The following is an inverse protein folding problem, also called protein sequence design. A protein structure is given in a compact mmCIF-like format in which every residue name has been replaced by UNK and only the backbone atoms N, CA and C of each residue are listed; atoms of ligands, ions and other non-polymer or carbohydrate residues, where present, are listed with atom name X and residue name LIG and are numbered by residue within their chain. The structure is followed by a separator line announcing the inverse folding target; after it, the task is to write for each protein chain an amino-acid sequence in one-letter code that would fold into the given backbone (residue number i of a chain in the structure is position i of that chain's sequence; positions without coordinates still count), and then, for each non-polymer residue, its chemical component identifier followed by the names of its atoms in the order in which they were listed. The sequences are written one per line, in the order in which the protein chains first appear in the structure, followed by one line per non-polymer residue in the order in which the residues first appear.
data_IF_944518713559
#
_entry.id   IF_944518713559
#
_cell.length_a   1.000
_cell.length_b   1.000
_cell.length_c   1.000
_cell.angle_alpha   90.00
_cell.angle_beta   90.00
_cell.angle_gamma   90.00
#
_symmetry.space_group_name_H-M   'P 1'
#
loop_
_entity.id
_entity.type
_entity.pdbx_description
1 polymer ?
#
# COMPACT_ATOMS: atom_id res chain seq x y z
N UNK A 1 -19.08 -18.17 -42.39
CA UNK A 1 -18.79 -16.88 -42.22
C UNK A 1 -17.65 -16.52 -41.14
N UNK A 2 -16.35 -16.36 -41.79
CA UNK A 2 -15.67 -15.88 -41.16
C UNK A 2 -15.61 -14.50 -40.02
N UNK A 3 -15.28 -15.04 -39.25
CA UNK A 3 -14.63 -14.17 -37.89
C UNK A 3 -13.69 -13.76 -37.78
N UNK A 4 -13.28 -12.46 -38.37
CA UNK A 4 -12.38 -11.70 -38.48
C UNK A 4 -12.09 -11.08 -37.37
N UNK A 5 -10.85 -11.86 -36.58
CA UNK A 5 -10.09 -11.41 -35.06
C UNK A 5 -9.52 -10.07 -35.55
N UNK A 6 -9.78 -8.78 -35.33
CA UNK A 6 -9.87 -7.81 -35.33
C UNK A 6 -8.44 -7.53 -34.34
N UNK A 7 -7.20 -7.52 -34.91
CA UNK A 7 -5.69 -7.61 -34.37
C UNK A 7 -5.59 -6.52 -33.72
N UNK A 8 -6.02 -6.00 -32.71
CA UNK A 8 -5.70 -4.70 -32.19
C UNK A 8 -4.46 -4.16 -31.90
N UNK A 9 -4.27 -3.19 -33.21
CA UNK A 9 -2.85 -3.06 -33.46
C UNK A 9 -2.47 -2.21 -32.40
N UNK A 10 -1.47 -2.54 -31.02
CA UNK A 10 -0.82 -1.61 -30.64
C UNK A 10 -0.43 -0.13 -30.94
N UNK A 11 -1.15 0.89 -31.12
CA UNK A 11 -0.69 1.94 -31.51
C UNK A 11 0.15 2.24 -30.60
N UNK A 12 1.32 2.79 -31.41
CA UNK A 12 2.13 3.44 -30.31
C UNK A 12 1.99 5.20 -30.01
N UNK A 13 2.12 5.42 -28.72
CA UNK A 13 1.89 6.83 -28.56
C UNK A 13 2.68 7.79 -28.98
N UNK A 14 1.77 9.07 -29.31
CA UNK A 14 2.10 10.04 -29.73
C UNK A 14 3.33 11.01 -29.17
N UNK A 15 4.55 11.25 -29.87
CA UNK A 15 5.14 12.07 -29.28
C UNK A 15 4.76 13.55 -29.02
N UNK A 16 4.91 14.36 -27.69
CA UNK A 16 4.47 15.68 -27.43
C UNK A 16 3.08 15.35 -27.11
N UNK A 17 2.61 14.24 -26.45
CA UNK A 17 1.26 13.49 -25.91
C UNK A 17 1.68 13.88 -24.40
N UNK A 18 0.30 14.05 -23.85
CA UNK A 18 0.35 13.80 -22.49
C UNK A 18 -0.30 12.50 -21.97
N UNK A 19 0.31 11.34 -21.46
CA UNK A 19 -0.36 10.26 -21.08
C UNK A 19 -0.43 9.63 -19.68
N UNK A 20 -1.46 9.75 -18.86
CA UNK A 20 -1.51 9.35 -17.63
C UNK A 20 -1.38 8.28 -17.69
N UNK A 21 -0.31 7.52 -16.56
CA UNK A 21 -0.67 5.80 -16.09
C UNK A 21 -0.17 5.71 -14.35
N UNK A 22 -0.56 4.65 -13.93
CA UNK A 22 -0.56 4.00 -13.10
C UNK A 22 1.04 3.00 -12.34
N UNK A 23 1.78 3.44 -11.65
CA UNK A 23 2.71 3.39 -11.49
C UNK A 23 2.48 1.64 -10.95
N UNK A 24 3.07 0.18 -11.62
CA UNK A 24 2.76 -1.25 -11.17
C UNK A 24 4.30 -1.45 -10.27
N UNK A 25 5.27 -1.31 -10.77
CA UNK A 25 6.88 -1.28 -10.53
C UNK A 25 7.91 -0.02 -10.31
N UNK A 26 8.53 -0.03 -9.65
CA UNK A 26 9.40 0.96 -9.31
C UNK A 26 10.86 0.42 -9.01
N UNK A 27 11.00 -0.28 -8.38
CA UNK A 27 12.41 -1.28 -8.03
C UNK A 27 13.24 -1.22 -9.26
N UNK A 28 13.16 -0.88 -10.66
CA UNK A 28 14.14 -1.42 -11.57
C UNK A 28 13.72 -0.69 -11.89
N UNK A 29 14.59 -0.13 -13.26
CA UNK A 29 14.57 0.51 -14.85
C UNK A 29 14.56 -0.35 -15.80
N UNK A 30 13.13 -0.50 -16.87
CA UNK A 30 12.54 0.69 -16.35
C UNK A 30 11.32 0.66 -15.85
N UNK A 31 10.49 1.54 -15.39
CA UNK A 31 9.26 1.46 -14.25
C UNK A 31 8.20 0.53 -15.23
N UNK A 32 7.61 -0.03 -14.71
CA UNK A 32 6.68 -0.94 -14.76
C UNK A 32 5.16 0.04 -15.09
N UNK A 33 4.57 0.54 -15.80
CA UNK A 33 3.23 1.51 -15.77
C UNK A 33 1.96 0.55 -16.55
N UNK A 34 1.20 1.08 -16.27
CA UNK A 34 -0.30 1.07 -17.20
C UNK A 34 -0.98 2.49 -17.47
N UNK A 35 -1.19 2.55 -18.68
CA UNK A 35 -1.74 3.53 -19.15
C UNK A 35 -3.72 3.91 -18.56
N UNK A 36 -4.13 4.89 -17.94
CA UNK A 36 -5.34 4.59 -17.13
C UNK A 36 -6.36 4.56 -18.04
N UNK A 37 -7.50 3.87 -17.90
CA UNK A 37 -7.72 3.48 -16.31
C UNK A 37 -7.39 1.81 -17.16
N UNK A 38 -7.64 1.22 -18.11
CA UNK A 38 -7.44 -0.22 -18.35
C UNK A 38 -6.55 -0.19 -19.29
N UNK A 39 -5.90 0.64 -20.13
CA UNK A 39 -5.15 0.43 -21.04
C UNK A 39 -3.97 -0.51 -21.00
N UNK A 40 -2.98 -0.61 -21.73
CA UNK A 40 -1.77 -1.18 -22.15
C UNK A 40 -0.98 -1.57 -20.68
N UNK A 41 -0.12 -2.53 -20.33
CA UNK A 41 1.12 -2.26 -20.01
C UNK A 41 2.68 -1.48 -20.28
N UNK A 42 2.69 -0.63 -20.15
CA UNK A 42 4.20 0.42 -21.49
C UNK A 42 5.37 0.27 -19.95
N UNK A 43 6.51 0.47 -20.39
CA UNK A 43 7.74 0.61 -19.93
C UNK A 43 8.20 2.01 -20.07
N UNK A 44 8.68 3.02 -18.81
CA UNK A 44 9.04 4.15 -18.45
C UNK A 44 9.96 3.68 -18.72
N UNK A 45 10.91 4.27 -19.73
CA UNK A 45 12.61 4.63 -19.61
C UNK A 45 12.98 5.40 -19.02
N UNK A 46 13.28 6.47 -18.11
CA UNK A 46 13.65 7.71 -17.46
C UNK A 46 15.25 7.33 -16.79
N UNK A 47 15.74 8.23 -16.34
CA UNK A 47 16.85 8.08 -15.68
C UNK A 47 16.48 8.09 -14.50
N UNK A 48 17.37 7.89 -13.31
CA UNK A 48 17.34 7.65 -11.97
C UNK A 48 17.11 9.63 -11.50
N UNK A 49 15.74 9.14 -10.56
CA UNK A 49 15.03 10.64 -10.36
C UNK A 49 14.70 9.76 -8.70
N UNK A 50 15.03 10.86 -7.77
CA UNK A 50 14.22 10.86 -6.43
C UNK A 50 13.17 10.87 -6.23
N UNK A 51 12.51 11.37 -7.31
CA UNK A 51 10.80 11.37 -7.38
C UNK A 51 10.02 10.58 -8.29
N UNK A 52 10.79 9.42 -8.30
CA UNK A 52 9.43 8.30 -8.94
C UNK A 52 8.48 7.79 -8.06
N UNK A 53 7.55 7.86 -9.02
CA UNK A 53 6.33 7.47 -8.16
C UNK A 53 6.23 6.09 -7.63
N UNK A 54 5.72 5.50 -6.64
CA UNK A 54 5.75 4.30 -6.36
C UNK A 54 4.41 3.43 -7.11
N UNK A 55 4.14 2.69 -5.99
CA UNK A 55 3.43 1.65 -6.93
C UNK A 55 1.81 1.58 -6.37
N UNK A 56 0.85 1.82 -7.30
CA UNK A 56 -0.51 2.21 -7.28
C UNK A 56 -0.79 3.68 -7.24
N UNK A 57 0.26 4.59 -7.50
CA UNK A 57 0.77 6.37 -7.64
C UNK A 57 0.08 6.26 -9.14
N UNK A 58 -0.80 7.52 -9.84
CA UNK A 58 -0.95 7.77 -11.21
C UNK A 58 -0.08 9.13 -10.89
N UNK A 59 0.43 9.28 -12.52
CA UNK A 59 1.30 9.87 -13.15
C UNK A 59 1.03 10.17 -14.38
N UNK A 60 1.57 11.73 -14.60
CA UNK A 60 1.49 11.75 -16.25
C UNK A 60 3.15 11.94 -16.78
N UNK A 61 3.08 11.38 -17.79
CA UNK A 61 4.26 11.40 -18.75
C UNK A 61 4.31 12.21 -20.18
N UNK A 62 4.88 13.29 -19.83
CA UNK A 62 4.71 14.16 -21.15
C UNK A 62 6.09 13.18 -22.01
N UNK A 63 5.30 12.50 -23.13
CA UNK A 63 6.02 12.08 -23.69
C UNK A 63 6.88 12.51 -25.14
N UNK A 64 8.00 12.19 -24.57
CA UNK A 64 9.71 12.92 -25.63
C UNK A 64 9.60 11.83 -26.76
N UNK A 65 9.79 10.30 -26.67
CA UNK A 65 9.70 9.13 -27.54
C UNK A 65 9.29 8.24 -27.38
N UNK A 66 8.18 7.63 -27.73
CA UNK A 66 7.99 5.88 -27.95
C UNK A 66 8.18 5.25 -28.76
N UNK A 67 8.41 3.88 -28.68
CA UNK A 67 8.21 2.51 -29.70
C UNK A 67 7.96 1.33 -28.74
N UNK A 68 7.74 0.47 -29.62
CA UNK A 68 8.18 -1.21 -29.62
C UNK A 68 8.54 -1.41 -30.02
N UNK A 69 8.90 -2.43 -28.83
CA UNK A 69 9.90 -3.57 -29.21
C UNK A 69 9.56 -4.97 -28.73
N UNK A 70 9.43 -5.84 -29.46
CA UNK A 70 8.81 -6.98 -29.56
C UNK A 70 7.39 -6.77 -29.44
N UNK A 71 6.65 -7.48 -27.74
CA UNK A 71 5.50 -6.87 -27.75
C UNK A 71 5.51 -5.80 -26.47
N UNK A 72 6.60 -5.18 -26.49
CA UNK A 72 6.20 -4.29 -25.47
C UNK A 72 6.39 -3.07 -25.69
N UNK A 73 5.81 -1.91 -25.13
CA UNK A 73 6.11 -0.98 -25.52
C UNK A 73 6.54 0.52 -24.43
N UNK A 74 7.71 0.76 -25.32
CA UNK A 74 8.24 1.72 -24.14
C UNK A 74 7.89 3.14 -24.54
N UNK A 75 8.61 4.15 -23.52
CA UNK A 75 8.23 5.58 -23.65
C UNK A 75 9.51 6.00 -22.61
N UNK A 76 10.00 7.35 -23.53
CA UNK A 76 10.87 8.03 -22.60
C UNK A 76 9.96 9.38 -22.53
N UNK A 77 10.31 10.15 -21.59
CA UNK A 77 9.67 11.21 -20.97
C UNK A 77 10.04 12.06 -20.03
N UNK A 78 9.58 13.45 -19.63
CA UNK A 78 9.36 14.03 -18.48
C UNK A 78 8.32 13.55 -17.65
N UNK A 79 8.74 13.51 -16.12
CA UNK A 79 7.36 13.24 -15.33
C UNK A 79 7.63 14.53 -14.30
N UNK A 80 6.49 15.37 -14.07
CA UNK A 80 6.75 16.36 -13.50
C UNK A 80 6.20 15.92 -12.11
N UNK A 81 6.75 16.04 -11.17
CA UNK A 81 6.37 15.85 -9.79
C UNK A 81 5.12 15.69 -9.26
N UNK A 82 4.63 17.25 -9.55
CA UNK A 82 3.67 17.69 -9.35
C UNK A 82 2.43 16.78 -9.88
N UNK A 83 2.17 16.07 -10.99
CA UNK A 83 1.37 14.89 -11.94
C UNK A 83 1.35 13.97 -10.95
N UNK A 84 2.40 13.71 -9.67
CA UNK A 84 2.27 12.81 -9.22
C UNK A 84 1.08 12.13 -8.06
N UNK A 85 -0.02 11.58 -7.33
CA UNK A 85 -0.57 11.86 -6.69
C UNK A 85 -1.32 9.79 -6.60
N UNK A 86 -2.15 10.04 -5.59
CA UNK A 86 -2.61 8.80 -4.94
C UNK A 86 -4.10 9.00 -5.13
N UNK A 87 -4.93 8.13 -6.25
CA UNK A 87 -6.38 8.31 -6.24
C UNK A 87 -6.55 6.95 -6.41
N UNK A 88 -7.04 6.45 -5.46
CA UNK A 88 -7.52 5.11 -5.44
C UNK A 88 -9.14 4.98 -6.71
N UNK A 89 -9.86 6.18 -6.05
CA UNK A 89 -11.02 5.88 -6.96
C UNK A 89 -10.83 5.68 -8.77
N UNK A 90 -9.68 6.40 -9.10
CA UNK A 90 -9.53 6.26 -10.74
C UNK A 90 -8.56 5.30 -11.04
N UNK A 91 -8.52 4.38 -9.78
CA UNK A 91 -7.41 3.03 -10.31
C UNK A 91 -8.84 1.75 -11.25
N UNK A 92 -9.93 2.02 -10.54
CA UNK A 92 -10.93 1.60 -11.11
C UNK A 92 -10.80 0.09 -10.33
N UNK A 93 -10.11 -0.39 -9.51
CA UNK A 93 -10.42 -1.19 -8.53
C UNK A 93 -11.34 -2.10 -8.09
N UNK A 94 -11.92 -3.24 -7.86
CA UNK A 94 -12.72 -3.60 -6.77
C UNK A 94 -12.41 -3.70 -5.58
N UNK A 95 -12.99 -3.08 -4.98
CA UNK A 95 -12.39 -2.68 -3.20
C UNK A 95 -12.04 -4.50 -2.78
N UNK A 96 -11.44 -4.40 -1.67
CA UNK A 96 -10.76 -6.15 -1.11
C UNK A 96 -12.69 -6.35 -0.62
N UNK A 97 -13.27 -7.78 -0.43
CA UNK A 97 -14.13 -8.16 0.19
C UNK A 97 -14.05 -8.08 1.84
N UNK A 98 -15.24 -7.96 2.40
CA UNK A 98 -15.22 -7.75 3.97
C UNK A 98 -15.70 -8.97 4.54
N UNK A 99 -14.98 -10.06 4.66
CA UNK A 99 -16.11 -11.72 5.56
C UNK A 99 -16.24 -11.26 7.03
N UNK A 100 -18.10 -11.07 7.17
CA UNK A 100 -18.47 -11.09 8.96
C UNK A 100 -18.21 -12.19 9.51
N UNK A 101 -17.30 -11.57 10.52
CA UNK A 101 -17.05 -12.67 11.31
C UNK A 101 -18.05 -12.66 12.74
N UNK A 102 -19.13 -11.86 12.51
CA UNK A 102 -20.06 -11.91 13.73
C UNK A 102 -20.14 -10.87 14.32
N UNK A 103 -20.79 -11.07 15.59
CA UNK A 103 -20.76 -10.01 17.08
C UNK A 103 -19.29 -10.57 17.19
N UNK A 104 -18.54 -9.02 17.85
CA UNK A 104 -17.35 -9.22 18.67
C UNK A 104 -17.67 -9.32 20.18
N UNK A 105 -17.31 -10.43 20.97
CA UNK A 105 -17.08 -10.03 22.44
C UNK A 105 -16.48 -9.62 23.26
N UNK A 106 -16.55 -8.48 23.97
CA UNK A 106 -15.80 -7.62 24.47
C UNK A 106 -14.99 -8.63 25.42
N UNK A 107 -15.25 -9.65 26.29
CA UNK A 107 -14.46 -10.42 27.11
C UNK A 107 -13.40 -11.07 26.48
N UNK A 108 -13.65 -11.42 25.14
CA UNK A 108 -12.55 -12.14 24.17
C UNK A 108 -11.04 -11.21 24.16
N UNK A 109 -10.80 -10.35 24.99
CA UNK A 109 -9.61 -9.57 24.82
C UNK A 109 -9.61 -9.05 26.25
N UNK A 110 -8.62 -9.17 26.93
CA UNK A 110 -7.95 -8.59 28.11
C UNK A 110 -7.21 -6.95 27.60
N UNK A 111 -7.55 -6.50 26.79
CA UNK A 111 -6.92 -5.57 26.10
C UNK A 111 -7.83 -4.15 26.03
N UNK A 112 -8.97 -4.48 26.50
CA UNK A 112 -9.79 -2.89 26.66
C UNK A 112 -9.01 -2.01 27.76
N UNK A 113 -8.27 -2.70 28.77
CA UNK A 113 -8.01 -2.07 29.88
C UNK A 113 -6.69 -1.31 30.17
N UNK A 114 -5.91 -1.55 28.37
CA UNK A 114 -4.96 -1.00 28.14
C UNK A 114 -5.31 0.32 27.16
N UNK A 115 -6.46 0.33 26.71
CA UNK A 115 -6.84 1.81 25.70
C UNK A 115 -6.75 2.68 26.62
N UNK A 116 -6.68 3.88 25.79
CA UNK A 116 -7.11 5.54 26.64
C UNK A 116 -8.29 5.38 26.92
N UNK A 117 -8.69 6.21 28.01
CA UNK A 117 -10.39 5.88 28.59
C UNK A 117 -11.19 6.37 28.06
N UNK A 118 -11.51 7.36 27.08
CA UNK A 118 -11.90 7.95 26.71
C UNK A 118 -12.46 7.19 25.24
N UNK A 119 -11.32 6.03 24.44
CA UNK A 119 -11.92 5.31 23.84
C UNK A 119 -12.51 3.73 24.39
N UNK A 120 -12.03 3.41 25.13
CA UNK A 120 -12.85 2.39 25.96
C UNK A 120 -13.63 2.55 26.45
N UNK A 121 -14.39 4.07 26.59
CA UNK A 121 -15.59 4.18 27.17
C UNK A 121 -16.43 4.49 25.46
N UNK A 122 -16.09 4.55 24.38
CA UNK A 122 -16.95 4.53 23.30
C UNK A 122 -16.87 2.75 23.02
N UNK A 123 -15.93 2.33 23.18
CA UNK A 123 -16.30 1.00 22.95
C UNK A 123 -17.21 0.44 23.60
N UNK A 124 -17.26 0.40 24.81
CA UNK A 124 -18.04 -0.06 25.61
C UNK A 124 -19.32 -0.07 25.79
N UNK A 125 -19.70 1.56 25.32
CA UNK A 125 -21.15 2.12 24.84
C UNK A 125 -21.40 1.75 23.62
N UNK A 126 -20.68 1.01 22.61
CA UNK A 126 -21.26 0.29 21.12
C UNK A 126 -21.51 -0.72 21.34
N UNK A 127 -22.83 -1.03 21.29
CA UNK A 127 -23.25 -2.40 21.05
C UNK A 127 -23.69 -2.97 19.69
N UNK A 128 -23.46 -4.26 19.74
CA UNK A 128 -23.78 -4.81 18.39
C UNK A 128 -22.25 -4.51 17.51
N UNK A 129 -21.06 -4.48 17.69
CA UNK A 129 -20.45 -4.06 17.60
C UNK A 129 -19.99 -5.50 16.43
N UNK A 130 -19.12 -5.29 15.05
CA UNK A 130 -19.44 -6.60 14.11
C UNK A 130 -17.72 -6.91 13.90
N UNK A 131 -16.76 -7.69 13.81
CA UNK A 131 -15.47 -8.01 13.47
C UNK A 131 -15.75 -8.64 11.93
N UNK A 132 -14.56 -8.03 11.06
CA UNK A 132 -14.70 -8.83 9.98
C UNK A 132 -13.26 -8.89 9.65
N UNK A 133 -13.11 -9.86 8.56
CA UNK A 133 -11.28 -9.78 8.11
C UNK A 133 -11.84 -9.91 6.45
N UNK A 134 -10.44 -9.03 6.28
CA UNK A 134 -10.46 -8.51 4.98
C UNK A 134 -9.78 -9.67 4.01
N UNK A 135 -10.12 -9.23 2.83
CA UNK A 135 -9.35 -10.34 1.72
C UNK A 135 -8.33 -10.35 1.61
N UNK A 136 -7.07 -11.33 1.70
CA UNK A 136 -6.27 -11.46 1.16
C UNK A 136 -5.53 -11.37 0.16
N UNK A 137 -4.89 -10.74 -0.55
CA UNK A 137 -4.49 -10.29 -2.41
C UNK A 137 -3.44 -11.52 -2.14
N UNK A 138 -3.31 -12.86 -2.69
CA UNK A 138 -1.55 -13.33 -2.63
C UNK A 138 -2.02 -13.83 -4.70
N UNK A 139 -0.95 -13.28 -5.46
CA UNK A 139 -1.13 -13.58 -6.65
C UNK A 139 -0.88 -15.20 -6.95
N UNK A 140 -1.93 -16.06 -8.01
CA UNK A 140 -2.42 -17.25 -7.64
C UNK A 140 -0.70 -17.97 -7.72
N UNK A 141 0.25 -17.56 -8.35
CA UNK A 141 1.35 -18.14 -9.01
C UNK A 141 2.24 -18.53 -8.03
N UNK A 142 1.71 -17.33 -6.93
CA UNK A 142 2.67 -17.47 -5.57
C UNK A 142 1.98 -18.48 -4.62
N UNK A 143 1.31 -19.50 -4.94
CA UNK A 143 0.55 -20.60 -4.14
C UNK A 143 1.34 -21.94 -4.91
N UNK A 144 2.14 -21.86 -5.75
CA UNK A 144 2.79 -22.99 -6.78
C UNK A 144 3.98 -23.53 -5.80
N UNK A 145 4.91 -22.84 -4.91
CA UNK A 145 5.75 -23.96 -4.22
C UNK A 145 5.60 -24.56 -2.76
N UNK A 146 6.01 -26.16 -2.83
CA UNK A 146 5.10 -27.05 -2.10
C UNK A 146 5.96 -26.89 -0.78
N UNK A 147 6.38 -25.31 -0.17
CA UNK A 147 6.71 -25.23 0.96
C UNK A 147 6.09 -23.82 1.27
N UNK A 148 5.03 -23.48 2.84
CA UNK A 148 4.21 -22.47 2.58
C UNK A 148 5.18 -21.15 3.60
N UNK A 149 6.34 -20.94 2.56
CA UNK A 149 6.87 -19.83 2.46
C UNK A 149 6.29 -18.29 1.35
N UNK A 150 5.75 -18.07 2.06
CA UNK A 150 4.88 -16.85 2.00
C UNK A 150 5.72 -16.12 0.90
N UNK A 151 5.29 -15.16 -0.12
CA UNK A 151 6.36 -14.46 -0.94
C UNK A 151 6.83 -13.20 -0.21
N UNK A 152 6.34 -12.59 0.99
CA UNK A 152 6.78 -11.80 1.99
C UNK A 152 7.72 -12.05 2.98
N UNK A 153 7.61 -13.20 3.38
CA UNK A 153 8.88 -14.05 3.77
C UNK A 153 10.15 -14.22 3.10
N UNK A 154 9.93 -14.55 1.78
CA UNK A 154 11.41 -14.70 0.39
C UNK A 154 11.70 -13.12 0.54
N UNK A 155 10.85 -11.95 0.14
CA UNK A 155 10.84 -10.84 0.30
C UNK A 155 12.34 -10.53 1.43
N UNK A 156 11.83 -11.00 2.40
CA UNK A 156 12.33 -10.46 3.81
C UNK A 156 13.73 -11.34 3.85
N UNK A 157 13.89 -12.41 3.53
CA UNK A 157 15.41 -13.26 3.16
C UNK A 157 15.83 -12.77 2.46
N UNK A 158 15.54 -12.13 0.98
CA UNK A 158 16.43 -11.69 0.23
C UNK A 158 16.71 -9.97 0.83
N UNK A 159 16.20 -9.62 1.30
CA UNK A 159 16.70 -8.44 2.12
C UNK A 159 17.58 -8.39 3.47
N UNK A 160 17.51 -9.44 3.93
CA UNK A 160 18.29 -9.99 5.06
C UNK A 160 19.98 -10.29 4.89
N UNK A 161 19.41 -10.92 3.40
CA UNK A 161 20.81 -11.29 2.83
C UNK A 161 21.67 -10.42 2.19
N UNK A 162 21.56 -8.99 2.16
CA UNK A 162 21.36 -8.16 1.66
C UNK A 162 20.92 -7.66 -0.02
N UNK A 163 20.43 -8.40 -0.40
CA UNK A 163 19.68 -8.40 -1.58
C UNK A 163 18.69 -7.50 -1.87
N UNK A 164 18.42 -6.69 -1.92
CA UNK A 164 17.95 -5.37 -1.29
C UNK A 164 16.85 -5.14 -3.00
N UNK A 165 17.78 -5.22 -4.14
CA UNK A 165 16.98 -5.23 -4.96
C UNK A 165 15.87 -5.68 -5.76
N UNK A 166 16.59 -7.66 -5.15
CA UNK A 166 15.59 -8.79 -5.86
C UNK A 166 14.52 -8.52 -4.56
N UNK A 167 14.41 -8.29 -3.46
CA UNK A 167 13.55 -8.25 -2.46
C UNK A 167 12.11 -7.18 -2.95
N UNK A 168 13.15 -5.93 -3.29
CA UNK A 168 11.77 -5.00 -4.15
C UNK A 168 11.21 -5.23 -5.29
N UNK A 169 11.95 -6.28 -6.17
CA UNK A 169 11.30 -6.29 -7.42
C UNK A 169 10.32 -7.40 -7.05
N UNK A 170 10.79 -8.23 -6.39
CA UNK A 170 9.69 -9.52 -5.42
C UNK A 170 8.38 -8.82 -5.54
N UNK A 171 8.70 -7.95 -4.36
CA UNK A 171 7.50 -7.24 -3.84
C UNK A 171 6.31 -6.65 -4.92
N UNK A 172 7.34 -5.77 -6.02
CA UNK A 172 6.68 -5.08 -7.11
C UNK A 172 6.05 -6.10 -8.03
N UNK A 173 6.60 -7.09 -8.32
CA UNK A 173 6.22 -8.24 -9.13
C UNK A 173 4.78 -8.50 -8.43
N UNK A 174 4.25 -8.54 -7.07
CA UNK A 174 3.21 -8.95 -6.71
C UNK A 174 2.06 -7.54 -7.34
N UNK A 175 2.85 -6.36 -6.98
CA UNK A 175 1.84 -5.16 -6.94
C UNK A 175 1.54 -4.78 -8.85
N UNK A 176 2.39 -5.60 -9.18
CA UNK A 176 2.54 -5.96 -10.83
C UNK A 176 1.21 -6.77 -10.90
N UNK A 177 0.59 -7.70 -10.41
CA UNK A 177 0.11 -8.72 -10.42
C UNK A 177 -1.52 -8.08 -10.50
N UNK A 178 -1.70 -7.67 -8.82
CA UNK A 178 -2.57 -6.84 -8.46
C UNK A 178 -2.18 -5.90 -6.98
N UNK A 179 -2.60 -4.50 -7.15
CA UNK A 179 -2.04 -3.42 -6.60
C UNK A 179 -2.70 -3.54 -4.84
N UNK A 180 -3.95 -4.23 -5.11
CA UNK A 180 -4.30 -4.73 -3.79
C UNK A 180 -3.70 -5.47 -3.00
N UNK A 181 -2.27 -5.97 -3.30
CA UNK A 181 -1.75 -6.98 -2.53
C UNK A 181 -1.17 -5.53 -1.33
N UNK A 182 -1.87 -5.13 -0.68
CA UNK A 182 -1.67 -4.62 0.68
C UNK A 182 -0.22 -4.87 1.53
N UNK A 183 0.33 -5.67 1.94
CA UNK A 183 1.25 -6.49 2.49
C UNK A 183 2.62 -6.49 1.74
N UNK A 184 2.94 -6.04 0.31
CA UNK A 184 3.80 -5.74 -0.25
C UNK A 184 3.98 -4.52 -0.29
N UNK A 185 3.09 -3.61 -0.21
CA UNK A 185 2.83 -2.02 0.17
C UNK A 185 3.31 -2.02 1.69
N UNK A 186 2.89 -2.52 2.58
CA UNK A 186 3.65 -2.49 4.16
C UNK A 186 5.12 -3.02 3.91
N UNK A 187 5.56 -4.16 3.18
CA UNK A 187 6.92 -4.50 3.12
C UNK A 187 8.20 -3.43 2.15
N UNK A 188 7.56 -2.61 1.71
CA UNK A 188 8.15 -1.76 0.67
C UNK A 188 8.65 -0.53 1.68
N UNK A 189 7.52 0.00 2.50
CA UNK A 189 7.72 0.88 3.55
C UNK A 189 8.53 0.50 4.60
N UNK A 190 8.63 -1.16 4.83
CA UNK A 190 9.50 -1.33 6.31
C UNK A 190 10.80 -1.32 5.96
N UNK A 191 10.86 -1.41 4.28
CA UNK A 191 12.53 -1.43 3.59
C UNK A 191 13.27 -0.26 3.63
N UNK A 192 12.50 0.46 3.63
CA UNK A 192 13.09 2.36 2.94
C UNK A 192 12.73 2.48 4.48
N UNK A 193 12.42 2.42 5.52
CA UNK A 193 11.69 3.29 7.40
C UNK A 193 13.13 3.62 7.55
N UNK A 194 13.72 3.07 7.63
CA UNK A 194 15.02 3.23 8.32
C UNK A 194 16.48 3.53 7.33
N UNK A 195 16.02 3.92 6.70
CA UNK A 195 16.92 4.49 5.33
C UNK A 195 17.18 5.70 5.62
N UNK A 196 18.64 6.21 5.52
CA UNK A 196 19.01 7.31 5.94
C UNK A 196 19.54 8.26 4.47
N UNK A 197 18.92 7.75 3.24
CA UNK A 197 18.86 8.52 1.74
C UNK A 197 18.00 9.71 1.76
N UNK A 198 18.25 10.79 0.92
CA UNK A 198 17.77 11.80 1.15
C UNK A 198 16.24 11.62 0.27
N UNK A 199 15.21 11.55 0.73
CA UNK A 199 13.73 11.06 0.20
C UNK A 199 13.18 10.21 0.78
N UNK A 200 14.06 9.46 1.62
CA UNK A 200 13.34 7.60 1.88
C UNK A 200 11.64 8.14 2.66
N UNK A 201 12.17 9.00 3.75
CA UNK A 201 10.76 9.01 4.40
C UNK A 201 9.22 9.51 4.02
N UNK A 202 9.67 10.42 2.64
CA UNK A 202 8.58 10.66 1.48
C UNK A 202 8.13 9.49 0.86
N UNK A 203 9.16 8.18 0.16
CA UNK A 203 8.78 7.34 -0.50
C UNK A 203 8.33 6.23 0.53
N UNK A 204 9.11 6.22 1.26
CA UNK A 204 8.17 5.03 2.64
C UNK A 204 6.52 5.38 3.03
N UNK A 205 6.14 6.61 2.96
CA UNK A 205 5.16 7.49 3.76
C UNK A 205 4.15 7.15 2.18
N UNK A 206 4.35 7.42 1.12
CA UNK A 206 3.77 7.41 -0.12
C UNK A 206 3.47 5.55 -0.04
N UNK A 207 4.15 4.63 -0.17
CA UNK A 207 4.18 2.86 -0.01
C UNK A 207 3.10 2.82 1.28
N UNK A 208 3.10 3.33 2.16
CA UNK A 208 2.16 3.28 3.18
C UNK A 208 0.87 3.76 3.02
N UNK A 209 0.76 5.23 2.42
CA UNK A 209 -0.55 5.34 1.86
C UNK A 209 -0.76 4.79 1.41
N UNK A 210 -0.50 4.64 -0.11
CA UNK A 210 -0.79 3.30 -1.27
C UNK A 210 -1.80 2.81 -0.40
N UNK A 211 -1.27 1.56 0.10
CA UNK A 211 -1.56 0.24 1.09
C UNK A 211 -2.87 0.39 2.06
N UNK A 212 -2.60 1.74 2.65
CA UNK A 212 -3.87 2.06 3.62
C UNK A 212 -4.79 2.65 2.90
N UNK A 213 -4.42 3.34 1.37
CA UNK A 213 -6.13 3.85 0.91
C UNK A 213 -6.68 2.89 0.52
N UNK A 214 -5.70 1.80 -0.20
CA UNK A 214 -6.84 0.37 -1.31
C UNK A 214 -7.43 -0.16 0.08
N UNK A 215 -7.09 -0.17 1.51
CA UNK A 215 -7.25 -1.12 2.37
C UNK A 215 -8.57 -0.16 2.63
N UNK A 216 -8.51 1.18 2.79
CA UNK A 216 -9.91 2.06 3.39
C UNK A 216 -10.71 2.00 2.33
N UNK A 217 -10.25 1.73 0.99
CA UNK A 217 -11.52 1.86 0.13
C UNK A 217 -12.41 0.77 0.16
N UNK A 218 -12.27 -0.58 0.89
CA UNK A 218 -13.09 -1.34 1.14
C UNK A 218 -13.87 -0.98 2.53
N UNK A 219 -13.72 -0.18 3.16
CA UNK A 219 -14.71 -0.29 4.45
C UNK A 219 -15.62 1.16 4.24
N UNK A 220 -17.09 0.72 4.38
CA UNK A 220 -18.13 1.53 4.15
C UNK A 220 -17.45 2.52 4.64
N UNK A 221 -18.73 3.44 4.20
CA UNK A 221 -18.40 5.14 4.17
C UNK A 221 -19.17 4.94 6.15
N UNK A 222 -18.39 5.18 7.21
CA UNK A 222 -18.51 5.45 8.37
C UNK A 222 -18.26 4.15 9.10
N UNK A 223 -17.82 3.10 8.27
CA UNK A 223 -17.61 1.58 9.38
C UNK A 223 -17.58 1.91 10.63
N UNK A 224 -18.04 1.45 11.23
CA UNK A 224 -17.60 1.28 12.92
C UNK A 224 -17.76 -0.17 13.36
N UNK A 225 -17.42 -1.23 12.39
CA UNK A 225 -16.75 -2.80 12.73
C UNK A 225 -14.86 -2.55 13.12
N UNK A 226 -14.79 -3.77 13.41
CA UNK A 226 -13.49 -3.70 14.11
C UNK A 226 -13.11 -5.10 13.08
N UNK A 227 -11.67 -4.94 12.68
CA UNK A 227 -11.04 -5.55 12.55
C UNK A 227 -9.53 -6.21 13.76
N UNK A 228 -10.20 -7.41 13.86
CA UNK A 228 -8.63 -7.75 14.77
C UNK A 228 -7.88 -8.46 14.32
N UNK A 229 -6.89 -8.29 15.08
CA UNK A 229 -5.08 -9.09 14.62
C UNK A 229 -5.31 -10.55 14.13
N UNK A 230 -6.03 -11.25 15.23
CA UNK A 230 -6.36 -12.81 15.40
C UNK A 230 -6.55 -13.26 13.75
N UNK A 231 -7.57 -12.20 13.09
CA UNK A 231 -7.73 -13.00 11.97
C UNK A 231 -7.04 -12.19 11.06
N UNK A 232 -6.31 -13.43 10.29
CA UNK A 232 -4.69 -12.77 9.87
C UNK A 232 -4.63 -11.86 8.59
N UNK A 233 -5.58 -12.23 7.94
CA UNK A 233 -5.99 -11.32 6.63
C UNK A 233 -6.01 -9.81 7.09
N UNK A 234 -6.38 -9.34 8.11
CA UNK A 234 -6.50 -8.33 8.60
C UNK A 234 -4.78 -7.46 8.88
N UNK A 235 -3.99 -7.86 9.01
CA UNK A 235 -2.53 -7.82 9.30
C UNK A 235 -1.83 -6.84 7.98
N UNK A 236 -2.27 -6.86 6.93
CA UNK A 236 -1.64 -6.00 5.85
C UNK A 236 -1.71 -4.83 6.05
N UNK A 237 -3.86 -4.66 5.92
CA UNK A 237 -4.36 -3.34 6.23
C UNK A 237 -3.43 -2.28 7.71
N UNK A 238 -3.48 -3.26 8.89
CA UNK A 238 -3.03 -2.52 10.30
C UNK A 238 -1.53 -2.29 9.76
N UNK A 239 -0.70 -2.93 9.43
CA UNK A 239 0.66 -2.91 9.10
C UNK A 239 0.69 -1.21 8.34
N UNK A 240 0.16 -1.37 6.95
CA UNK A 240 -0.21 -0.09 6.44
C UNK A 240 -0.30 1.35 6.92
N UNK A 241 -0.90 1.23 8.00
CA UNK A 241 -1.60 2.26 8.76
C UNK A 241 -0.87 2.27 10.04
N UNK A 242 -0.12 1.34 10.48
CA UNK A 242 1.07 1.54 11.30
C UNK A 242 2.38 2.49 11.10
N UNK A 243 2.23 1.91 9.47
CA UNK A 243 3.52 2.44 9.00
C UNK A 243 3.31 3.92 8.94
N UNK A 244 2.17 4.07 7.93
CA UNK A 244 2.26 5.84 7.60
C UNK A 244 1.94 6.07 8.99
N UNK A 245 1.40 6.21 10.16
CA UNK A 245 1.07 6.54 11.59
C UNK A 245 2.25 7.26 12.11
N UNK A 246 3.65 5.99 11.87
CA UNK A 246 4.74 6.59 12.31
C UNK A 246 5.31 7.30 11.02
N UNK A 247 5.35 7.29 10.20
CA UNK A 247 5.59 8.33 9.18
C UNK A 247 5.49 9.74 9.22
N UNK A 248 4.07 9.58 9.68
CA UNK A 248 3.65 11.09 10.24
C UNK A 248 3.53 11.51 11.13
N UNK A 249 4.41 10.54 12.39
CA UNK A 249 5.17 11.08 13.69
C UNK A 249 6.44 11.67 13.03
N UNK A 250 6.77 10.86 12.44
CA UNK A 250 8.71 11.54 12.37
C UNK A 250 9.11 12.51 11.71
N UNK A 251 7.60 12.47 10.09
CA UNK A 251 7.64 14.00 9.72
C UNK A 251 6.99 15.28 10.79
N UNK A 252 6.94 15.07 12.42
CA UNK A 252 6.54 15.86 12.90
C UNK A 252 4.84 16.14 12.48
N UNK A 253 3.71 15.96 11.90
CA UNK A 253 2.71 15.56 11.41
C UNK A 253 1.73 14.97 12.75
N UNK A 254 1.96 15.70 14.18
CA UNK A 254 1.67 15.32 15.24
C UNK A 254 -0.47 14.73 14.91
N UNK A 255 -1.08 15.71 14.46
CA UNK A 255 -2.10 15.51 14.12
C UNK A 255 -2.84 14.51 13.81
N UNK A 256 -1.50 14.40 12.05
CA UNK A 256 -2.44 13.14 11.21
C UNK A 256 -2.07 11.76 12.08
N UNK A 257 -0.88 12.01 12.94
CA UNK A 257 -0.30 10.56 13.86
C UNK A 257 -1.16 10.01 14.18
N UNK A 258 -1.90 11.47 15.38
CA UNK A 258 -2.87 10.54 16.34
C UNK A 258 -3.97 10.41 15.69
N UNK A 259 -4.49 11.04 14.67
CA UNK A 259 -5.78 10.25 13.93
C UNK A 259 -5.56 8.87 13.57
N UNK A 260 -4.49 8.87 13.02
CA UNK A 260 -4.22 7.74 12.54
C UNK A 260 -3.93 6.67 13.68
N UNK A 261 -3.46 6.49 14.93
CA UNK A 261 -3.43 5.90 15.53
C UNK A 261 -4.37 5.53 16.38
N UNK A 262 -5.45 6.51 16.64
CA UNK A 262 -6.30 6.36 17.49
C UNK A 262 -7.52 5.75 16.51
N UNK A 263 -7.25 5.94 15.47
CA UNK A 263 -8.30 5.05 14.12
C UNK A 263 -7.74 3.10 13.93
N UNK A 264 -6.23 3.53 14.02
CA UNK A 264 -5.88 2.14 14.65
C UNK A 264 -6.48 1.06 16.07
N UNK A 265 -6.45 1.89 16.90
CA UNK A 265 -6.84 1.52 18.26
C UNK A 265 -8.56 1.12 18.25
N UNK A 266 -8.76 1.92 17.90
CA UNK A 266 -11.14 1.89 16.72
C UNK A 266 -11.32 0.34 16.26
N UNK A 267 -10.05 0.22 15.15
CA UNK A 267 -10.29 -1.16 13.97
C UNK A 267 -9.21 -2.16 15.01
N UNK A 268 -8.75 -2.01 16.00
CA UNK A 268 -8.29 -3.73 16.76
C UNK A 268 -8.00 -2.75 18.01
N UNK A 269 -9.06 -3.45 19.13
CA UNK A 269 -8.68 -2.58 20.05
C UNK A 269 -7.19 -3.62 21.13
N UNK A 270 -7.17 -4.60 20.38
CA UNK A 270 -6.02 -5.67 20.60
C UNK A 270 -4.83 -5.03 20.64
N UNK A 271 -4.75 -4.08 19.83
CA UNK A 271 -3.47 -2.93 19.84
C UNK A 271 -2.69 -3.98 19.50
N UNK A 272 -2.19 -5.06 18.65
CA UNK A 272 -1.24 -6.42 19.03
C UNK A 272 0.36 -4.76 18.07
N UNK A 273 -0.04 -3.95 17.54
CA UNK A 273 1.63 -3.05 16.70
C UNK A 273 1.69 -2.24 17.72
N UNK A 274 0.98 -2.48 19.24
CA UNK A 274 1.71 -1.26 20.56
C UNK A 274 1.11 0.32 20.27
N UNK A 275 0.26 0.82 19.09
CA UNK A 275 0.27 2.17 19.08
C UNK A 275 -0.51 3.22 20.35
N UNK A 276 -0.94 2.13 21.62
CA UNK A 276 -1.30 2.52 22.87
C UNK A 276 0.11 3.35 23.50
N UNK A 277 1.15 2.51 22.98
CA UNK A 277 2.43 3.24 23.79
C UNK A 277 2.79 4.52 23.19
N UNK A 278 2.86 4.20 21.94
CA UNK A 278 3.39 5.70 20.82
C UNK A 278 2.20 6.93 21.35
N UNK A 279 1.04 7.02 21.22
CA UNK A 279 0.17 7.98 21.17
C UNK A 279 0.07 9.14 22.44
N UNK A 280 0.52 8.52 23.58
CA UNK A 280 0.94 9.45 24.59
C UNK A 280 1.93 10.73 24.02
N UNK A 281 2.98 10.25 23.34
CA UNK A 281 4.26 10.95 23.04
C UNK A 281 3.49 11.83 21.58
N UNK A 282 2.87 11.64 20.80
CA UNK A 282 2.38 12.04 19.57
C UNK A 282 1.41 12.86 20.09
N UNK A 283 0.64 13.03 21.32
CA UNK A 283 -0.24 13.70 22.01
C UNK A 283 0.58 14.87 22.46
N UNK A 284 1.28 14.72 23.45
CA UNK A 284 2.57 15.43 24.05
C UNK A 284 3.49 16.47 22.84
N UNK A 285 3.14 16.01 22.07
CA UNK A 285 4.38 16.62 20.41
C UNK A 285 5.52 16.46 20.77
N UNK A 286 5.82 15.10 21.43
CA UNK A 286 7.15 14.84 21.28
C UNK A 286 7.88 14.30 20.22
N UNK A 287 9.35 14.75 19.30
CA UNK A 287 9.50 14.71 18.56
C UNK A 287 10.12 12.54 18.45
N UNK A 288 9.22 12.46 17.67
CA UNK A 288 10.39 10.93 17.10
C UNK A 288 11.33 10.47 17.04
N UNK A 289 12.18 9.15 17.74
CA UNK A 289 13.46 8.55 17.47
C UNK A 289 13.28 7.53 17.18
N UNK A 290 14.47 7.11 17.06
CA UNK A 290 14.56 5.61 16.61
C UNK A 290 14.77 4.87 17.59
N UNK A 291 14.22 3.27 17.89
CA UNK A 291 13.90 2.88 18.46
C UNK A 291 13.04 2.72 19.94
N UNK A 292 12.17 3.71 19.68
CA UNK A 292 10.75 3.39 20.42
C UNK A 292 9.60 2.80 19.78
#
# INVERSE_FOLDING_TARGET
MTTSSETQTSQCLEPSSEVELVCLRSADEPLRSRILPHGPTVLIRQGISEFLPVEGEIFTVEVERAWVFGRTQYVTGHIPSSSICLDVGRLELPPLHLEPWGPWDPEDIDSLDHLPEDLAAELERSTGLEHYEMEQVLPEDSITMQYEDDAMLEAQVLRDLGDRLAAEKLLGDLLTADLRCLDAHAHLGNFLFDSDWPGALDRTTRHYAAGAALGSAALPKGFSGLLPWGLIDNRPYLRCLHGLGLCRWRAGDFAQARTIFRRMLRLNPGDNQGVRFLLPDVEAGQPWRPGM
#
